data_IF_863581262161
#
_entry.id   IF_863581262161
#
_cell.length_a   1.000
_cell.length_b   1.000
_cell.length_c   1.000
_cell.angle_alpha   90.00
_cell.angle_beta   90.00
_cell.angle_gamma   90.00
#
_symmetry.space_group_name_H-M   'P 1'
#
loop_
_entity.id
_entity.type
_entity.pdbx_description
1 polymer ?
#
# COMPACT_ATOMS: atom_id res chain seq x y z
N UNK A 1 71.15 -28.22 66.57
CA UNK A 1 71.34 -28.92 65.67
C UNK A 1 69.61 -28.91 64.70
N UNK A 2 70.08 -28.78 63.42
CA UNK A 2 68.95 -29.46 62.05
C UNK A 2 67.48 -28.76 62.42
N UNK A 3 66.46 -28.54 61.65
CA UNK A 3 66.44 -28.02 60.07
C UNK A 3 65.28 -27.34 60.03
N UNK A 4 65.14 -26.07 60.14
CA UNK A 4 63.58 -26.10 59.20
C UNK A 4 62.98 -26.14 58.35
N UNK A 5 62.19 -27.08 58.14
CA UNK A 5 61.24 -27.60 56.83
C UNK A 5 61.33 -26.64 56.08
N UNK A 6 61.45 -27.07 54.60
CA UNK A 6 61.28 -26.25 53.44
C UNK A 6 59.85 -25.84 53.21
N UNK A 7 59.99 -25.02 52.97
CA UNK A 7 58.47 -24.61 52.23
C UNK A 7 58.34 -25.41 50.92
N UNK A 8 57.32 -26.09 51.13
CA UNK A 8 56.74 -26.45 49.59
C UNK A 8 56.21 -24.97 48.85
N UNK A 9 57.00 -24.28 48.31
CA UNK A 9 56.89 -23.69 46.99
C UNK A 9 56.71 -24.40 46.42
N UNK A 10 55.30 -24.53 45.19
CA UNK A 10 55.70 -23.89 44.43
C UNK A 10 56.22 -24.41 43.17
N UNK A 11 56.19 -25.58 43.17
CA UNK A 11 56.36 -26.62 41.68
C UNK A 11 55.25 -27.81 41.49
N UNK A 12 54.66 -27.30 41.23
CA UNK A 12 53.81 -28.45 39.59
C UNK A 12 52.28 -27.27 39.06
N UNK A 13 52.54 -26.29 39.19
CA UNK A 13 51.75 -25.16 37.85
C UNK A 13 51.77 -24.96 36.23
N UNK A 14 52.77 -26.14 36.09
CA UNK A 14 52.71 -26.30 34.19
C UNK A 14 51.88 -27.35 34.19
N UNK A 15 50.83 -26.73 33.37
CA UNK A 15 49.66 -27.29 32.92
C UNK A 15 50.09 -28.52 32.53
N UNK A 16 49.84 -29.86 32.34
CA UNK A 16 50.33 -30.75 32.25
C UNK A 16 49.59 -30.68 30.52
N UNK A 17 50.48 -32.20 29.61
CA UNK A 17 50.48 -31.80 28.03
C UNK A 17 48.99 -31.85 27.36
N UNK A 18 48.20 -32.96 28.82
CA UNK A 18 46.82 -33.52 28.91
C UNK A 18 45.81 -32.06 28.95
N UNK A 19 46.12 -30.91 29.84
CA UNK A 19 45.11 -29.74 29.99
C UNK A 19 45.82 -29.07 29.01
N UNK A 20 46.55 -28.84 28.25
CA UNK A 20 47.34 -28.17 27.07
C UNK A 20 46.36 -28.65 26.06
N UNK A 21 46.07 -29.81 25.91
CA UNK A 21 45.27 -30.45 24.71
C UNK A 21 43.90 -30.47 24.66
N UNK A 22 43.12 -30.48 26.19
CA UNK A 22 42.09 -30.37 26.43
C UNK A 22 41.20 -28.53 26.47
N UNK A 23 42.40 -28.02 26.70
CA UNK A 23 42.31 -26.15 26.45
C UNK A 23 42.00 -26.21 25.03
N UNK A 24 43.18 -26.53 24.41
CA UNK A 24 43.19 -26.59 22.70
C UNK A 24 41.99 -26.89 22.25
N UNK A 25 41.94 -28.43 22.22
CA UNK A 25 39.87 -28.73 21.95
C UNK A 25 39.09 -27.91 22.39
N UNK A 26 38.87 -27.38 23.41
CA UNK A 26 37.45 -26.83 23.80
C UNK A 26 37.90 -25.05 23.23
N UNK A 27 39.30 -24.87 22.95
CA UNK A 27 39.22 -23.45 22.46
C UNK A 27 38.87 -23.59 20.79
N UNK A 28 39.17 -25.13 20.02
CA UNK A 28 38.51 -25.45 19.08
C UNK A 28 37.42 -25.31 18.72
N UNK A 29 36.50 -26.06 19.57
CA UNK A 29 35.11 -26.26 19.66
C UNK A 29 34.73 -25.13 19.90
N UNK A 30 35.01 -23.59 20.25
CA UNK A 30 34.49 -22.70 20.45
C UNK A 30 34.73 -21.89 19.31
N UNK A 31 35.60 -21.98 18.47
CA UNK A 31 35.80 -21.70 16.95
C UNK A 31 34.57 -21.73 16.09
N UNK A 32 34.21 -23.43 16.46
CA UNK A 32 33.46 -23.70 15.29
C UNK A 32 32.29 -23.05 16.02
N UNK A 33 32.04 -22.79 16.85
CA UNK A 33 30.23 -22.52 17.46
C UNK A 33 30.60 -21.09 17.05
N UNK A 34 31.72 -20.05 17.03
CA UNK A 34 31.57 -18.84 16.21
C UNK A 34 31.39 -18.94 14.75
N UNK A 35 31.88 -19.66 14.21
CA UNK A 35 31.81 -19.90 13.06
C UNK A 35 30.32 -20.12 12.67
N UNK A 36 29.92 -21.30 13.25
CA UNK A 36 28.57 -21.89 12.34
C UNK A 36 27.65 -20.40 12.83
N UNK A 37 27.69 -19.85 14.04
CA UNK A 37 27.15 -18.53 14.47
C UNK A 37 27.50 -17.03 13.33
N UNK A 38 28.44 -17.16 12.49
CA UNK A 38 28.85 -16.20 11.58
C UNK A 38 28.57 -16.35 10.32
N UNK A 39 28.27 -17.99 10.09
CA UNK A 39 27.39 -18.53 8.83
C UNK A 39 25.73 -18.35 9.43
N UNK A 40 25.25 -18.44 10.43
CA UNK A 40 23.86 -18.34 10.40
C UNK A 40 23.90 -16.41 10.50
N UNK A 41 24.86 -15.53 11.22
CA UNK A 41 24.46 -14.31 10.65
C UNK A 41 24.41 -13.81 9.19
N UNK A 42 25.53 -14.16 8.38
CA UNK A 42 25.91 -14.26 6.58
C UNK A 42 24.67 -14.74 6.21
N UNK A 43 23.49 -15.88 6.56
CA UNK A 43 22.23 -16.23 5.93
C UNK A 43 21.14 -14.76 6.71
N UNK A 44 21.31 -14.89 7.57
CA UNK A 44 20.07 -13.44 7.92
C UNK A 44 20.20 -12.17 7.21
N UNK A 45 21.64 -11.90 7.37
CA UNK A 45 21.77 -10.47 6.42
C UNK A 45 21.75 -10.54 4.92
N UNK A 46 21.62 -11.93 4.26
CA UNK A 46 21.44 -12.14 2.71
C UNK A 46 20.00 -12.03 2.52
N UNK A 47 19.35 -13.32 3.75
CA UNK A 47 18.17 -12.80 3.84
C UNK A 47 17.22 -11.28 3.65
N UNK A 48 17.46 -10.42 4.99
CA UNK A 48 17.27 -8.96 4.69
C UNK A 48 17.42 -8.52 4.03
N UNK A 49 18.79 -8.40 3.09
CA UNK A 49 18.96 -8.18 2.15
C UNK A 49 18.27 -8.34 0.66
N UNK A 50 17.25 -9.41 0.68
CA UNK A 50 16.82 -9.28 -0.69
C UNK A 50 15.55 -8.77 -0.05
N UNK A 51 14.97 -9.09 1.40
CA UNK A 51 13.73 -8.52 1.66
C UNK A 51 13.40 -7.03 1.48
N UNK A 52 15.17 -6.21 1.60
CA UNK A 52 15.01 -4.67 1.33
C UNK A 52 14.74 -4.67 -0.06
N UNK A 53 15.41 -5.60 -0.80
CA UNK A 53 14.96 -4.88 -2.35
C UNK A 53 13.72 -5.57 -2.58
N UNK A 54 12.52 -6.67 -1.68
CA UNK A 54 11.58 -6.75 -2.21
C UNK A 54 10.78 -5.57 -1.76
N UNK A 55 11.08 -5.17 -0.71
CA UNK A 55 10.08 -4.05 -0.14
C UNK A 55 10.54 -2.54 -0.96
N UNK A 56 11.48 -2.68 -1.55
CA UNK A 56 11.74 -0.89 -2.37
C UNK A 56 11.11 -1.60 -3.45
N UNK A 57 10.83 -2.86 -4.21
CA UNK A 57 10.22 -2.36 -5.44
C UNK A 57 8.51 -2.76 -5.56
N UNK A 58 8.21 -3.03 -4.16
CA UNK A 58 6.54 -2.66 -3.68
C UNK A 58 6.59 -1.29 -3.30
N UNK A 59 7.58 -0.66 -2.93
CA UNK A 59 7.34 0.75 -2.77
C UNK A 59 7.51 1.29 -4.13
N UNK A 60 8.25 0.97 -5.18
CA UNK A 60 8.16 1.84 -6.38
C UNK A 60 6.97 1.52 -7.24
N UNK A 61 6.20 0.12 -6.69
CA UNK A 61 5.15 -0.35 -7.69
C UNK A 61 3.93 -0.02 -7.15
N UNK A 62 4.29 0.57 -5.84
CA UNK A 62 2.76 1.30 -5.22
C UNK A 62 2.70 2.70 -5.54
N UNK A 63 3.83 3.40 -5.43
CA UNK A 63 3.59 5.04 -6.17
C UNK A 63 3.91 5.07 -7.24
N UNK A 64 3.97 3.78 -8.55
CA UNK A 64 3.49 4.19 -9.66
C UNK A 64 2.05 3.81 -9.50
N UNK A 65 1.55 2.99 -9.21
CA UNK A 65 0.02 3.12 -9.30
C UNK A 65 -0.73 4.15 -8.32
N UNK A 66 -0.13 4.77 -7.45
CA UNK A 66 -1.20 5.91 -6.98
C UNK A 66 -1.01 6.95 -7.87
N UNK A 67 0.32 7.18 -8.92
CA UNK A 67 0.49 7.96 -9.58
C UNK A 67 -0.47 8.02 -10.95
N UNK A 68 -0.43 7.09 -11.39
CA UNK A 68 -1.96 5.96 -12.24
C UNK A 68 -3.05 6.40 -11.97
N UNK A 69 -3.89 6.10 -10.91
CA UNK A 69 -4.69 6.15 -10.17
C UNK A 69 -5.32 7.54 -9.78
N UNK A 70 -4.27 8.73 -9.53
CA UNK A 70 -4.06 9.90 -9.45
C UNK A 70 -4.84 10.66 -10.83
N UNK A 71 -3.89 9.90 -11.67
CA UNK A 71 -4.15 10.79 -12.98
C UNK A 71 -5.53 10.42 -13.87
N UNK A 72 -6.35 9.13 -13.62
CA UNK A 72 -7.36 8.71 -13.95
C UNK A 72 -8.30 9.74 -13.00
N UNK A 73 -8.40 9.65 -11.67
CA UNK A 73 -8.76 10.55 -11.23
C UNK A 73 -9.43 11.99 -11.83
N UNK A 74 -8.24 12.67 -11.73
CA UNK A 74 -8.13 13.98 -12.51
C UNK A 74 -8.94 14.36 -14.06
N UNK A 75 -8.72 13.17 -14.91
CA UNK A 75 -9.24 13.08 -16.08
C UNK A 75 -10.67 12.55 -15.56
N UNK A 76 -11.50 12.17 -14.71
CA UNK A 76 -12.57 11.81 -14.17
C UNK A 76 -13.24 13.13 -13.73
N UNK A 77 -12.42 13.76 -13.04
CA UNK A 77 -12.69 15.25 -12.56
C UNK A 77 -13.22 16.40 -13.46
N UNK A 78 -12.36 16.13 -14.80
CA UNK A 78 -12.25 17.01 -16.15
C UNK A 78 -13.53 16.62 -16.41
N UNK A 79 -14.27 15.70 -16.85
CA UNK A 79 -15.84 14.98 -17.38
C UNK A 79 -16.45 15.34 -16.34
N UNK A 80 -16.65 15.34 -15.40
CA UNK A 80 -17.36 15.81 -14.21
C UNK A 80 -17.54 17.47 -14.62
N UNK A 81 -16.38 18.00 -14.49
CA UNK A 81 -16.29 19.34 -14.90
C UNK A 81 -16.86 19.86 -16.03
N UNK A 82 -16.84 19.43 -17.11
CA UNK A 82 -17.13 19.23 -18.30
C UNK A 82 -18.62 19.02 -18.53
N UNK A 83 -19.08 17.95 -18.07
CA UNK A 83 -20.72 17.81 -18.02
C UNK A 83 -21.51 18.77 -17.30
N UNK A 84 -21.06 18.91 -16.16
CA UNK A 84 -21.10 20.72 -15.56
C UNK A 84 -21.29 21.76 -16.09
N UNK A 85 -20.84 21.88 -17.21
CA UNK A 85 -20.66 23.10 -17.92
C UNK A 85 -21.55 22.85 -19.06
N UNK A 86 -21.52 21.75 -19.66
CA UNK A 86 -22.72 21.30 -20.67
C UNK A 86 -24.09 21.39 -19.97
N UNK A 87 -24.32 21.00 -18.79
CA UNK A 87 -25.36 20.98 -18.31
C UNK A 87 -25.92 22.84 -18.15
N UNK A 88 -24.98 23.22 -17.28
CA UNK A 88 -25.01 25.27 -17.27
C UNK A 88 -25.51 25.69 -18.68
N UNK A 89 -25.15 25.02 -19.50
CA UNK A 89 -24.98 25.86 -20.78
C UNK A 89 -26.73 25.25 -21.05
N UNK A 90 -26.62 23.99 -21.57
CA UNK A 90 -27.82 23.63 -21.87
C UNK A 90 -29.17 24.57 -20.70
N UNK A 91 -28.82 24.53 -19.51
CA UNK A 91 -30.06 25.29 -18.77
C UNK A 91 -30.20 26.67 -19.62
N UNK A 92 -28.71 27.30 -19.31
CA UNK A 92 -29.36 28.73 -20.05
C UNK A 92 -29.51 28.84 -21.56
N UNK A 93 -29.76 27.68 -22.10
CA UNK A 93 -30.20 28.06 -23.65
C UNK A 93 -31.49 27.62 -23.96
N UNK A 94 -31.86 26.99 -22.73
CA UNK A 94 -33.64 26.53 -22.29
C UNK A 94 -34.02 27.75 -21.48
N UNK A 95 -33.50 28.54 -20.83
CA UNK A 95 -33.86 29.84 -20.35
C UNK A 95 -33.95 30.78 -21.38
N UNK A 96 -33.22 31.43 -22.02
CA UNK A 96 -33.09 31.86 -23.55
C UNK A 96 -34.39 31.42 -24.29
N UNK A 97 -34.47 30.22 -24.44
CA UNK A 97 -35.51 30.08 -25.31
C UNK A 97 -36.84 30.32 -24.61
N UNK A 98 -37.29 30.37 -23.15
CA UNK A 98 -38.12 30.52 -22.45
C UNK A 98 -38.83 32.00 -22.65
N UNK A 99 -37.10 32.88 -22.07
CA UNK A 99 -37.53 34.37 -22.77
C UNK A 99 -38.06 34.74 -23.79
N UNK A 100 -37.71 34.10 -25.11
CA UNK A 100 -38.20 34.69 -26.42
C UNK A 100 -39.91 33.93 -26.79
N UNK A 101 -40.08 33.07 -26.00
CA UNK A 101 -41.34 32.21 -26.25
C UNK A 101 -42.35 33.64 -25.90
N UNK A 102 -43.68 33.30 -26.72
CA UNK A 102 -44.68 34.31 -26.17
C UNK A 102 -45.53 33.55 -25.20
N UNK A 103 -46.26 34.46 -23.87
CA UNK A 103 -46.82 33.39 -22.32
C UNK A 103 -47.72 32.64 -23.05
N UNK A 104 -48.27 32.64 -24.17
CA UNK A 104 -49.47 31.71 -24.90
C UNK A 104 -48.37 30.12 -24.71
N UNK A 105 -47.44 30.51 -24.92
CA UNK A 105 -46.57 28.80 -25.63
C UNK A 105 -46.34 28.46 -24.23
N UNK A 106 -46.00 29.28 -23.03
CA UNK A 106 -45.84 29.07 -21.80
C UNK A 106 -46.63 28.29 -21.17
N UNK A 107 -47.84 29.05 -21.14
CA UNK A 107 -49.43 28.61 -20.72
C UNK A 107 -49.33 27.02 -21.30
N UNK A 108 -49.26 26.65 -22.54
CA UNK A 108 -49.83 25.54 -23.50
C UNK A 108 -48.91 24.36 -22.76
N UNK A 109 -47.63 24.76 -22.91
CA UNK A 109 -46.91 23.73 -22.53
C UNK A 109 -46.93 23.42 -20.92
N UNK A 110 -47.33 23.91 -20.10
CA UNK A 110 -47.43 24.12 -18.55
C UNK A 110 -48.74 23.09 -18.87
N UNK A 111 -49.81 23.48 -19.05
CA UNK A 111 -50.99 22.71 -19.62
C UNK A 111 -50.99 21.35 -20.37
N UNK A 112 -50.15 21.29 -21.14
CA UNK A 112 -49.61 19.78 -21.85
C UNK A 112 -48.62 19.06 -20.42
N UNK A 113 -48.05 19.14 -19.75
CA UNK A 113 -47.31 18.83 -18.95
C UNK A 113 -48.47 18.11 -17.66
N UNK A 114 -49.43 19.34 -17.01
CA UNK A 114 -49.84 18.98 -16.10
C UNK A 114 -51.15 17.57 -16.91
N UNK A 115 -51.66 18.06 -17.88
CA UNK A 115 -52.19 17.00 -18.85
C UNK A 115 -51.39 15.27 -19.00
N UNK A 116 -50.17 15.71 -18.79
CA UNK A 116 -48.96 14.31 -19.13
C UNK A 116 -49.27 13.31 -17.49
N UNK A 117 -48.82 14.55 -16.90
CA UNK A 117 -48.63 13.91 -15.30
C UNK A 117 -50.12 13.74 -14.78
N UNK A 118 -51.42 14.29 -15.21
CA UNK A 118 -52.55 13.50 -14.69
C UNK A 118 -52.53 12.09 -15.64
N UNK A 119 -51.69 11.40 -16.11
CA UNK A 119 -52.33 10.56 -16.93
C UNK A 119 -53.45 10.46 -18.34
N UNK A 120 -53.81 11.94 -18.37
CA UNK A 120 -54.53 12.58 -19.95
C UNK A 120 -53.67 11.60 -20.68
N UNK A 121 -52.76 11.89 -21.14
CA UNK A 121 -51.84 12.09 -22.23
C UNK A 121 -51.03 10.91 -22.31
N UNK A 122 -51.07 9.62 -21.20
CA UNK A 122 -50.53 8.74 -21.43
C UNK A 122 -51.42 7.40 -21.77
N UNK A 123 -51.82 7.61 -23.07
CA UNK A 123 -52.66 6.95 -23.72
C UNK A 123 -53.56 5.77 -23.15
N UNK A 124 -54.54 6.09 -23.95
CA UNK A 124 -55.68 5.04 -23.86
C UNK A 124 -55.09 3.96 -25.17
N UNK A 125 -53.98 3.24 -24.88
CA UNK A 125 -53.88 2.17 -25.94
C UNK A 125 -54.76 1.02 -25.60
N UNK A 126 -55.84 1.23 -26.77
CA UNK A 126 -56.72 0.55 -27.11
C UNK A 126 -56.64 -0.98 -27.20
N UNK A 127 -56.84 -2.26 -26.24
CA UNK A 127 -56.77 -3.59 -27.03
C UNK A 127 -58.63 -3.36 -27.39
N UNK A 128 -59.00 -3.24 -29.07
CA UNK A 128 -59.89 -4.19 -29.22
C UNK A 128 -58.90 -5.79 -29.21
N UNK A 129 -60.43 -6.13 -28.96
CA UNK A 129 -60.09 -8.26 -29.23
C UNK A 129 -59.62 -8.62 -29.73
#
# INVERSE_FOLDING_TARGET
MTHPQPRRHELSLLPGRGDLMAELASRLEALDALLSRLEDAERQAADAGEHIIRTRQWQEDTVRTLQEERARMRQRQQALDDLAEHARAAVEAMQSSYRTLPPEVTQLAIELQVLHNSGFLSRRSGRPR
#
